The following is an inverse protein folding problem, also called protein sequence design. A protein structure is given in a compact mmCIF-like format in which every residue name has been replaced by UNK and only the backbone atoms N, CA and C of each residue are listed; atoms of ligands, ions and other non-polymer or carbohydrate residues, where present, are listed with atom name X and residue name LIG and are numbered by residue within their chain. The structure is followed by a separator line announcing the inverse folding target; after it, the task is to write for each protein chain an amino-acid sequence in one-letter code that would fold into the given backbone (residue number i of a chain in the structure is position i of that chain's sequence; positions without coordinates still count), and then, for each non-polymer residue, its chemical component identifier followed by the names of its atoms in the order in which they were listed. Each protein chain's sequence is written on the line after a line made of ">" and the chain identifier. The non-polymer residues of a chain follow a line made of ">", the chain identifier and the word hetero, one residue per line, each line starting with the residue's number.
data_IF_239344592896
#
_entry.id   IF_239344592896
#
_cell.length_a   1.000
_cell.length_b   1.000
_cell.length_c   1.000
_cell.angle_alpha   90.00
_cell.angle_beta   90.00
_cell.angle_gamma   90.00
#
_symmetry.space_group_name_H-M   'P 1'
#
loop_
_entity.id
_entity.type
_entity.pdbx_description
1 polymer ?
#
# COMPACT_ATOMS: atom_id res chain seq x y z
N UNK A 1 -23.72 -5.14 -18.51
CA UNK A 1 -24.40 -4.12 -17.61
C UNK A 1 -24.70 -3.84 -16.01
N UNK A 2 -24.94 -4.88 -15.45
CA UNK A 2 -25.31 -4.73 -14.24
C UNK A 2 -24.28 -4.55 -13.45
N UNK A 3 -23.07 -5.22 -14.40
CA UNK A 3 -21.88 -5.23 -13.14
C UNK A 3 -20.99 -3.45 -12.69
N UNK A 4 -21.18 -3.07 -14.17
CA UNK A 4 -20.82 -1.11 -14.39
C UNK A 4 -21.61 -0.30 -13.96
N UNK A 5 -23.13 -0.68 -13.80
CA UNK A 5 -24.05 0.07 -13.19
C UNK A 5 -24.05 0.29 -11.47
N UNK A 6 -23.23 -1.13 -11.45
CA UNK A 6 -23.34 -1.05 -9.46
C UNK A 6 -22.01 -1.12 -8.95
N UNK A 7 -21.08 -0.25 -10.00
CA UNK A 7 -19.60 0.43 -10.01
C UNK A 7 -20.13 1.99 -9.64
N UNK A 8 -20.83 1.99 -10.64
CA UNK A 8 -21.23 3.53 -10.58
C UNK A 8 -22.36 4.19 -9.97
N UNK A 9 -23.33 3.26 -9.46
CA UNK A 9 -24.22 3.16 -8.32
C UNK A 9 -23.15 3.50 -6.63
N UNK A 10 -22.35 2.36 -6.79
CA UNK A 10 -21.44 2.81 -5.25
C UNK A 10 -20.93 4.30 -5.19
N UNK A 11 -20.06 4.53 -6.44
CA UNK A 11 -19.30 5.68 -6.64
C UNK A 11 -20.51 7.11 -6.59
N UNK A 12 -21.65 6.78 -6.51
CA UNK A 12 -22.72 8.16 -6.38
C UNK A 12 -22.88 8.31 -5.20
N UNK A 13 -22.57 7.49 -3.91
CA UNK A 13 -22.80 7.27 -2.74
C UNK A 13 -21.41 7.77 -2.16
N UNK A 14 -20.35 7.87 -2.62
CA UNK A 14 -19.18 8.20 -1.87
C UNK A 14 -18.60 9.78 -2.59
N UNK A 15 -19.70 10.64 -3.40
CA UNK A 15 -18.76 11.45 -4.17
C UNK A 15 -19.92 12.39 -2.74
N UNK A 16 -20.37 12.50 -1.56
CA UNK A 16 -20.51 12.93 -0.45
C UNK A 16 -20.09 12.83 0.10
N UNK A 17 -19.04 12.14 0.71
CA UNK A 17 -18.26 11.66 1.72
C UNK A 17 -16.92 12.92 1.10
N UNK A 18 -16.41 14.12 1.92
CA UNK A 18 -15.45 15.29 1.52
C UNK A 18 -14.24 14.15 0.84
N UNK A 19 -14.67 13.95 -0.62
CA UNK A 19 -13.42 13.83 -1.05
C UNK A 19 -12.61 15.11 -1.46
N UNK A 20 -11.32 14.95 -1.13
CA UNK A 20 -10.31 16.03 -1.10
C UNK A 20 -10.56 16.53 -2.47
N UNK A 21 -11.01 17.78 -2.59
CA UNK A 21 -10.65 18.30 -3.77
C UNK A 21 -9.82 17.86 -5.09
N UNK A 22 -9.65 16.46 -5.40
CA UNK A 22 -8.74 15.97 -6.69
C UNK A 22 -8.24 17.12 -7.58
N UNK A 23 -7.68 17.84 -7.11
CA UNK A 23 -6.83 18.76 -8.93
C UNK A 23 -5.64 18.58 -9.55
N UNK A 24 -6.04 18.46 -10.60
CA UNK A 24 -5.23 18.11 -11.94
C UNK A 24 -4.21 19.59 -11.52
N UNK A 25 -2.61 19.02 -11.93
CA UNK A 25 -1.54 20.32 -11.82
C UNK A 25 -2.45 20.84 -13.13
N UNK A 26 -1.78 22.60 -13.36
CA UNK A 26 -2.61 23.31 -14.25
C UNK A 26 -1.82 22.49 -15.46
N UNK A 27 -0.23 22.32 -15.45
CA UNK A 27 0.37 22.36 -17.29
C UNK A 27 -0.31 20.83 -17.45
N UNK A 28 -1.22 20.07 -17.08
CA UNK A 28 -1.67 18.49 -17.18
C UNK A 28 -2.88 18.93 -18.64
N UNK A 29 -2.92 18.19 -19.79
CA UNK A 29 -3.28 18.26 -20.65
C UNK A 29 -4.40 17.12 -20.70
N UNK A 30 -5.47 17.07 -20.17
CA UNK A 30 -6.33 15.99 -19.48
C UNK A 30 -6.63 15.76 -20.58
N UNK A 31 -7.38 16.06 -21.84
CA UNK A 31 -7.42 15.41 -23.41
C UNK A 31 -6.74 14.33 -23.93
N UNK A 32 -5.01 14.41 -23.76
CA UNK A 32 -4.27 14.14 -24.06
C UNK A 32 -4.10 12.56 -23.27
N UNK A 33 -4.20 13.15 -21.81
CA UNK A 33 -4.65 11.74 -21.05
C UNK A 33 -5.64 10.84 -20.84
N UNK A 34 -6.70 11.90 -21.36
CA UNK A 34 -8.31 10.43 -21.32
C UNK A 34 -8.00 9.82 -22.96
N UNK A 35 -7.59 10.32 -23.88
CA UNK A 35 -6.93 9.19 -24.84
C UNK A 35 -6.01 8.37 -24.84
N UNK A 36 -5.16 8.66 -23.83
CA UNK A 36 -3.94 6.99 -23.75
C UNK A 36 -5.24 6.68 -22.52
N UNK A 37 -5.69 6.91 -21.35
CA UNK A 37 -7.03 6.24 -20.60
C UNK A 37 -7.77 5.41 -21.82
N UNK A 38 -8.06 6.20 -22.98
CA UNK A 38 -9.27 4.88 -23.37
C UNK A 38 -8.52 3.87 -24.10
N UNK A 39 -7.50 4.53 -24.62
CA UNK A 39 -6.34 2.80 -25.18
C UNK A 39 -6.41 1.87 -24.28
N UNK A 40 -6.14 2.03 -22.88
CA UNK A 40 -6.01 1.25 -22.04
C UNK A 40 -7.12 0.12 -22.06
N UNK A 41 -8.02 0.93 -22.27
CA UNK A 41 -9.40 0.31 -21.20
C UNK A 41 -9.68 -1.01 -22.44
N UNK A 42 -10.64 -2.12 -21.79
CA UNK A 42 -11.15 -3.26 -22.77
C UNK A 42 -11.89 -2.54 -24.03
N UNK A 43 -11.91 -3.23 -24.79
CA UNK A 43 -12.70 -2.71 -26.24
C UNK A 43 -14.15 -2.41 -25.95
N UNK A 44 -14.71 -3.06 -24.91
CA UNK A 44 -16.36 -3.11 -24.68
C UNK A 44 -16.28 -2.21 -23.46
N UNK A 45 -15.68 -1.25 -22.77
CA UNK A 45 -15.72 -0.01 -22.07
C UNK A 45 -15.28 1.14 -22.71
N UNK A 46 -14.64 1.08 -23.52
CA UNK A 46 -14.45 2.03 -24.21
C UNK A 46 -14.93 3.09 -24.74
N UNK A 47 -16.42 2.73 -24.98
CA UNK A 47 -17.76 3.54 -25.55
C UNK A 47 -18.43 4.43 -24.73
N UNK A 48 -18.76 3.25 -23.23
CA UNK A 48 -19.11 4.15 -22.31
C UNK A 48 -18.54 4.90 -21.38
N UNK A 49 -16.85 4.68 -21.33
CA UNK A 49 -16.18 5.80 -20.75
C UNK A 49 -16.37 6.93 -21.71
N UNK A 50 -15.88 6.52 -22.99
CA UNK A 50 -15.89 8.01 -24.05
C UNK A 50 -17.27 9.02 -23.63
N UNK A 51 -18.22 8.33 -23.74
CA UNK A 51 -19.54 8.83 -23.47
C UNK A 51 -19.82 9.51 -22.19
N UNK A 52 -19.50 8.84 -20.93
CA UNK A 52 -19.66 9.42 -19.66
C UNK A 52 -18.63 10.78 -19.70
N UNK A 53 -16.94 10.80 -20.11
CA UNK A 53 -16.20 11.58 -20.14
C UNK A 53 -16.71 12.85 -20.74
N UNK A 54 -17.25 12.90 -22.09
CA UNK A 54 -17.50 13.83 -22.77
C UNK A 54 -18.95 14.44 -22.66
N UNK A 55 -19.70 13.93 -21.92
CA UNK A 55 -21.20 14.65 -21.10
C UNK A 55 -21.27 14.78 -19.86
N UNK A 56 -19.76 14.46 -19.33
CA UNK A 56 -19.64 14.63 -17.65
C UNK A 56 -19.54 16.00 -17.31
N UNK A 57 -19.33 16.60 -16.21
CA UNK A 57 -19.04 18.03 -15.45
C UNK A 57 -16.93 18.10 -15.26
N UNK A 58 -16.92 19.03 -14.81
CA UNK A 58 -15.41 19.28 -14.50
C UNK A 58 -15.20 18.13 -13.58
N UNK A 59 -15.67 17.74 -12.53
CA UNK A 59 -15.33 16.75 -11.78
C UNK A 59 -15.75 15.63 -11.97
N UNK A 60 -16.88 15.12 -12.73
CA UNK A 60 -16.43 13.84 -13.32
C UNK A 60 -15.49 13.18 -14.26
N UNK A 61 -15.20 14.11 -15.01
CA UNK A 61 -13.98 14.01 -15.98
C UNK A 61 -12.58 13.93 -15.59
N UNK A 62 -12.70 14.40 -13.76
CA UNK A 62 -11.56 14.12 -13.36
C UNK A 62 -11.28 13.34 -12.45
N UNK A 63 -12.37 12.96 -12.32
CA UNK A 63 -12.45 11.80 -11.10
C UNK A 63 -12.50 10.47 -11.86
N UNK A 64 -12.77 10.27 -12.99
CA UNK A 64 -13.23 9.28 -14.24
C UNK A 64 -11.35 9.33 -14.35
N UNK A 65 -10.46 10.18 -14.74
CA UNK A 65 -9.00 10.47 -15.41
C UNK A 65 -8.05 10.04 -14.08
N UNK A 66 -8.60 10.52 -12.68
CA UNK A 66 -7.89 9.63 -11.77
C UNK A 66 -8.01 8.52 -11.64
N UNK A 67 -9.31 7.80 -11.55
CA UNK A 67 -9.28 6.12 -11.55
C UNK A 67 -9.07 5.99 -12.42
N UNK A 68 -7.93 6.32 -13.76
CA UNK A 68 -7.07 5.73 -14.74
C UNK A 68 -5.96 5.97 -14.76
N UNK A 69 -5.16 6.84 -13.95
CA UNK A 69 -4.18 6.90 -13.27
C UNK A 69 -3.61 6.37 -12.25
N UNK A 70 -4.50 5.57 -11.47
CA UNK A 70 -3.89 4.93 -10.16
C UNK A 70 -2.47 4.16 -10.87
N UNK A 71 -2.03 3.76 -10.06
CA UNK A 71 -0.97 2.81 -9.69
C UNK A 71 -1.02 1.68 -10.57
N UNK A 72 -0.34 1.16 -11.55
CA UNK A 72 -0.67 -0.48 -11.67
C UNK A 72 0.51 -1.37 -11.74
N UNK A 73 0.29 -2.66 -10.65
CA UNK A 73 1.73 -3.09 -10.55
C UNK A 73 0.59 -4.80 -10.95
N UNK A 74 1.97 -5.96 -10.67
CA UNK A 74 1.45 -7.22 -11.45
C UNK A 74 1.72 -8.14 -10.22
N UNK A 75 1.52 -9.27 -10.31
CA UNK A 75 2.00 -9.97 -9.90
C UNK A 75 3.81 -11.09 -9.80
N UNK A 76 3.63 -11.10 -11.39
CA UNK A 76 5.27 -10.84 -12.11
C UNK A 76 6.25 -9.36 -11.52
N UNK A 77 5.40 -7.92 -11.77
CA UNK A 77 6.68 -7.37 -11.28
C UNK A 77 7.34 -7.74 -9.70
N UNK A 78 5.84 -8.42 -8.83
CA UNK A 78 6.23 -8.49 -7.49
C UNK A 78 7.45 -9.58 -7.63
N UNK A 79 6.97 -10.24 -7.71
CA UNK A 79 8.30 -11.93 -8.19
C UNK A 79 9.81 -11.60 -8.67
N UNK A 80 9.87 -10.39 -9.69
CA UNK A 80 10.47 -10.00 -10.13
C UNK A 80 11.52 -9.08 -9.62
N UNK A 81 10.80 -8.12 -8.81
CA UNK A 81 11.77 -6.98 -7.89
C UNK A 81 11.92 -8.08 -6.82
N UNK A 82 11.16 -9.38 -6.52
CA UNK A 82 12.02 -9.89 -5.24
C UNK A 82 13.60 -10.61 -5.08
N UNK A 83 13.40 -11.23 -6.75
CA UNK A 83 15.10 -12.06 -7.30
C UNK A 83 15.56 -10.88 -7.46
N UNK A 84 15.45 -9.54 -7.81
CA UNK A 84 16.63 -8.64 -8.19
C UNK A 84 16.70 -8.01 -7.09
N UNK A 85 16.11 -7.45 -5.97
CA UNK A 85 16.68 -6.74 -5.06
C UNK A 85 16.45 -7.97 -3.13
N UNK A 86 16.76 -9.08 -3.73
CA UNK A 86 16.70 -10.22 -2.29
C UNK A 86 17.13 -9.63 -1.56
N UNK A 87 18.67 -9.23 -1.93
CA UNK A 87 19.81 -8.60 -0.78
C UNK A 87 19.43 -7.19 0.13
N UNK A 88 18.77 -6.48 -0.96
CA UNK A 88 18.25 -5.07 -0.21
C UNK A 88 16.93 -5.02 0.41
N UNK A 89 16.33 -6.31 0.10
CA UNK A 89 15.22 -6.43 0.94
C UNK A 89 14.86 -7.32 1.98
N UNK A 90 16.23 -7.85 2.32
CA UNK A 90 16.75 -8.66 3.00
C UNK A 90 17.39 -7.47 4.29
N UNK A 91 18.63 -6.82 3.56
CA UNK A 91 18.97 -5.55 4.25
C UNK A 91 17.61 -4.81 4.89
N UNK A 92 16.84 -4.04 4.18
CA UNK A 92 15.68 -3.31 4.91
C UNK A 92 15.40 -3.77 5.82
N UNK A 93 15.02 -5.12 5.93
CA UNK A 93 14.17 -5.52 7.25
C UNK A 93 14.90 -5.82 8.40
N UNK A 94 16.08 -6.04 8.29
CA UNK A 94 17.53 -5.91 9.23
C UNK A 94 17.17 -4.88 9.68
N UNK A 95 17.92 -3.54 8.97
CA UNK A 95 18.03 -2.54 9.36
C UNK A 95 16.99 -1.71 9.98
N UNK A 96 15.44 -1.65 9.40
CA UNK A 96 14.33 -1.04 9.85
C UNK A 96 13.78 -1.73 11.59
N UNK A 97 14.24 -3.17 11.35
CA UNK A 97 14.25 -3.74 13.02
C UNK A 97 15.21 -3.03 14.23
N UNK A 98 16.17 -2.76 13.97
CA UNK A 98 17.18 -1.96 14.29
C UNK A 98 16.98 -0.88 15.26
N UNK A 99 16.01 -0.02 13.90
CA UNK A 99 15.44 1.74 14.28
C UNK A 99 14.30 1.71 15.47
N UNK A 100 13.80 0.60 15.11
CA UNK A 100 12.53 0.67 16.11
C UNK A 100 12.87 -0.11 17.16
N UNK A 101 12.32 0.66 17.88
CA UNK A 101 12.37 0.65 19.57
C UNK A 101 11.79 -0.81 19.84
N UNK A 102 12.44 -1.30 21.20
CA UNK A 102 12.32 -2.80 21.95
C UNK A 102 10.18 -2.60 22.24
N UNK A 103 9.41 -3.82 21.98
CA UNK A 103 8.45 -3.43 22.41
C UNK A 103 7.33 -2.66 21.30
N UNK A 104 7.87 -2.21 20.23
CA UNK A 104 7.03 -1.26 19.44
C UNK A 104 7.02 -2.07 17.80
N UNK A 105 5.82 -1.85 17.20
CA UNK A 105 5.10 -2.23 16.11
C UNK A 105 5.26 -1.56 14.98
N UNK A 106 6.01 -0.48 13.91
CA UNK A 106 5.45 0.88 13.06
C UNK A 106 5.35 0.25 12.13
N UNK A 107 4.28 0.51 11.47
CA UNK A 107 4.47 0.59 9.77
C UNK A 107 4.29 1.89 9.27
N UNK A 108 5.42 2.13 7.99
CA UNK A 108 5.43 3.18 7.77
C UNK A 108 5.70 3.38 6.42
N UNK A 109 5.03 3.79 5.12
CA UNK A 109 4.58 4.27 3.88
C UNK A 109 5.38 5.77 3.21
N UNK A 110 5.98 6.07 2.78
CA UNK A 110 6.47 7.16 1.44
C UNK A 110 5.54 7.00 0.36
N UNK A 111 4.74 8.07 0.18
CA UNK A 111 3.72 7.97 -1.10
C UNK A 111 4.77 9.14 -1.88
N UNK A 112 5.34 9.07 -3.05
CA UNK A 112 5.74 9.81 -3.40
C UNK A 112 4.97 11.56 -4.09
N UNK A 113 5.39 12.52 -4.09
CA UNK A 113 4.68 13.48 -5.00
C UNK A 113 4.10 12.68 -6.46
N UNK A 114 2.56 13.39 -6.79
CA UNK A 114 1.80 12.78 -8.14
C UNK A 114 2.61 13.75 -9.23
N UNK A 115 2.31 13.05 -10.06
CA UNK A 115 3.32 13.56 -11.30
C UNK A 115 1.68 14.19 -11.87
N UNK A 116 0.62 14.17 -11.46
CA UNK A 116 -0.59 14.38 -12.54
C UNK A 116 -1.43 15.68 -11.53
N UNK A 117 -1.12 14.82 -10.14
CA UNK A 117 -2.04 15.52 -9.39
C UNK A 117 -1.10 16.72 -8.24
N UNK A 118 -2.04 17.83 -7.96
CA UNK A 118 -1.39 18.32 -6.89
C UNK A 118 -1.29 18.01 -5.46
N UNK A 119 -1.04 16.91 -5.24
CA UNK A 119 -0.83 15.93 -3.83
C UNK A 119 0.56 16.07 -4.47
N UNK A 120 1.34 16.44 -3.10
CA UNK A 120 2.65 16.68 -2.52
C UNK A 120 3.07 15.22 -1.90
N UNK A 121 4.43 14.72 -1.62
CA UNK A 121 4.71 13.89 -1.00
C UNK A 121 4.37 13.66 0.01
N UNK A 122 3.60 12.42 1.18
CA UNK A 122 3.13 12.05 1.84
C UNK A 122 3.65 11.12 2.42
N UNK A 123 3.54 10.99 4.02
CA UNK A 123 3.73 9.95 4.82
C UNK A 123 2.81 9.26 5.57
N UNK A 124 2.63 7.70 5.87
CA UNK A 124 1.96 7.24 6.54
C UNK A 124 2.84 6.50 7.78
N UNK A 125 2.36 7.01 8.96
CA UNK A 125 3.05 6.09 10.11
C UNK A 125 2.07 5.67 10.79
N UNK A 126 1.63 4.73 11.18
CA UNK A 126 1.19 4.05 12.25
C UNK A 126 2.23 3.05 13.34
N UNK A 127 1.83 3.27 15.06
CA UNK A 127 3.04 3.54 15.97
C UNK A 127 2.02 2.41 16.67
N UNK A 128 2.48 0.76 17.37
CA UNK A 128 1.85 -0.13 18.10
C UNK A 128 2.90 -0.47 19.12
N UNK A 129 2.22 -0.47 20.34
CA UNK A 129 3.09 -0.96 21.47
C UNK A 129 2.84 -2.72 21.79
N UNK A 130 3.17 -3.50 21.34
CA UNK A 130 3.49 -4.85 22.44
C UNK A 130 3.29 -4.98 23.39
N UNK A 131 2.01 -5.59 23.81
CA UNK A 131 1.06 -5.71 25.37
C UNK A 131 2.02 -6.39 25.69
N UNK A 132 2.33 -6.27 27.08
CA UNK A 132 3.08 -7.39 28.03
C UNK A 132 2.15 -8.58 27.79
N UNK A 133 2.54 -9.45 27.27
CA UNK A 133 1.63 -11.17 28.26
C UNK A 133 2.16 -12.05 28.89
N UNK A 134 1.66 -12.28 30.11
CA UNK A 134 1.98 -13.31 30.73
C UNK A 134 2.83 -14.95 30.23
N UNK A 135 4.12 -14.73 30.45
CA UNK A 135 5.12 -15.62 29.67
C UNK A 135 4.31 -16.69 28.91
N UNK A 136 3.45 -17.43 29.57
CA UNK A 136 2.72 -18.91 29.30
C UNK A 136 1.76 -19.09 27.96
N UNK A 137 1.75 -17.93 27.24
CA UNK A 137 0.73 -17.82 26.02
C UNK A 137 1.64 -18.18 24.94
N UNK A 138 3.28 -18.11 24.62
CA UNK A 138 3.76 -18.07 23.64
C UNK A 138 3.59 -18.96 22.28
N UNK A 139 2.09 -19.83 22.67
CA UNK A 139 2.59 -20.99 21.64
C UNK A 139 2.10 -20.60 19.77
N UNK A 140 1.38 -19.69 19.68
CA UNK A 140 0.95 -19.28 18.26
C UNK A 140 1.79 -18.22 17.43
N UNK A 141 2.63 -18.92 16.49
CA UNK A 141 2.92 -17.94 15.88
C UNK A 141 2.87 -16.79 15.21
N UNK A 142 1.37 -16.75 14.98
CA UNK A 142 0.56 -15.58 14.18
C UNK A 142 0.17 -14.52 15.53
N UNK A 143 0.93 -13.15 14.75
CA UNK A 143 0.14 -11.99 15.97
C UNK A 143 -1.00 -11.74 15.66
N UNK A 144 -1.97 -11.89 16.51
CA UNK A 144 -3.48 -11.27 16.76
C UNK A 144 -3.44 -9.98 17.40
N UNK A 145 -4.19 -9.30 16.10
CA UNK A 145 -4.56 -7.50 16.38
C UNK A 145 -4.61 -7.28 18.02
N UNK A 146 -5.09 -8.49 18.44
CA UNK A 146 -5.36 -8.21 20.21
C UNK A 146 -4.00 -7.94 21.21
N UNK A 147 -3.20 -8.14 20.33
CA UNK A 147 -1.45 -8.50 20.95
C UNK A 147 -1.04 -6.87 21.19
N UNK A 148 -1.44 -5.96 20.47
CA UNK A 148 -0.91 -4.91 19.87
C UNK A 148 -2.25 -3.73 20.62
N UNK A 149 -1.51 -2.43 21.40
CA UNK A 149 -1.93 -1.48 21.75
C UNK A 149 -1.48 -0.41 20.71
N UNK A 150 -2.54 0.12 20.35
CA UNK A 150 -2.64 1.72 19.29
C UNK A 150 -2.00 2.75 19.88
N UNK A 151 -0.89 3.06 19.72
CA UNK A 151 -0.12 4.81 20.11
C UNK A 151 -0.83 5.27 19.05
N UNK A 152 -0.38 5.41 18.12
CA UNK A 152 -0.88 6.60 16.51
C UNK A 152 -0.90 5.91 15.55
N UNK A 153 -1.72 6.68 14.80
CA UNK A 153 -2.15 5.79 13.24
C UNK A 153 -2.55 7.18 12.55
N UNK A 154 -1.32 7.76 11.78
CA UNK A 154 -1.51 9.04 10.98
C UNK A 154 -1.13 8.91 9.54
N UNK A 155 -2.05 9.28 8.65
CA UNK A 155 -2.39 9.26 7.18
C UNK A 155 -1.99 10.57 6.44
N UNK A 156 -1.15 10.95 5.18
CA UNK A 156 -1.05 12.11 4.50
C UNK A 156 -0.42 13.22 5.57
N UNK A 157 0.54 12.31 6.26
CA UNK A 157 1.58 13.54 6.75
C UNK A 157 2.11 14.40 5.89
N UNK A 158 2.74 15.69 5.86
CA UNK A 158 3.35 16.58 4.78
C UNK A 158 4.92 15.87 5.69
N UNK A 159 6.19 15.90 4.47
CA UNK A 159 7.87 15.61 5.10
C UNK A 159 7.80 16.90 6.02
N UNK A 160 8.64 16.84 6.87
CA UNK A 160 8.78 18.49 7.78
C UNK A 160 8.17 18.71 8.43
N UNK A 161 7.10 18.48 8.61
CA UNK A 161 5.68 19.12 9.77
C UNK A 161 5.90 18.99 10.79
N UNK A 162 5.50 20.15 11.96
CA UNK A 162 5.63 19.46 13.20
C UNK A 162 4.85 18.85 13.78
N UNK A 163 3.84 18.28 13.07
CA UNK A 163 2.93 16.56 13.10
C UNK A 163 3.71 15.69 12.89
N UNK A 164 4.46 15.56 12.04
CA UNK A 164 5.18 14.48 12.06
C UNK A 164 6.38 14.31 12.77
N UNK A 165 6.85 15.03 13.24
CA UNK A 165 8.17 15.67 14.40
C UNK A 165 7.78 15.00 15.51
N UNK A 166 6.38 15.96 16.20
CA UNK A 166 6.07 15.23 17.02
C UNK A 166 5.90 13.39 17.17
N UNK A 167 5.21 12.92 16.22
CA UNK A 167 5.12 11.77 16.16
C UNK A 167 6.35 10.83 15.89
N UNK A 168 7.64 11.19 15.60
CA UNK A 168 8.47 10.38 14.99
C UNK A 168 9.28 10.33 16.54
N UNK A 169 9.38 11.85 17.53
CA UNK A 169 9.84 12.12 18.12
C UNK A 169 9.65 11.10 19.62
N UNK A 170 7.94 11.21 19.61
CA UNK A 170 7.50 10.17 20.72
C UNK A 170 8.42 8.40 20.85
N UNK A 171 9.00 8.04 19.84
CA UNK A 171 9.34 6.84 19.89
C UNK A 171 10.89 6.87 19.40
N UNK A 172 11.53 7.84 19.60
CA UNK A 172 12.70 8.42 20.10
C UNK A 172 13.30 8.40 18.44
N UNK A 173 12.81 8.44 16.81
CA UNK A 173 13.09 9.02 15.94
C UNK A 173 13.58 10.54 15.15
N UNK A 174 14.35 10.85 14.46
CA UNK A 174 14.15 11.90 14.28
C UNK A 174 14.62 12.30 12.53
N UNK A 175 14.68 13.42 11.48
CA UNK A 175 14.51 13.23 10.20
C UNK A 175 15.27 12.76 9.43
N UNK A 176 16.62 12.35 10.15
CA UNK A 176 17.75 11.22 9.50
C UNK A 176 17.19 9.64 9.30
N UNK A 177 16.41 9.84 10.92
CA UNK A 177 15.97 7.61 10.86
C UNK A 177 14.84 7.64 9.85
N UNK A 178 14.09 9.00 9.50
CA UNK A 178 13.00 8.53 8.38
C UNK A 178 13.75 8.74 7.14
N UNK A 179 14.91 9.62 6.48
CA UNK A 179 15.65 9.48 5.47
C UNK A 179 16.08 8.38 5.15
N UNK A 180 16.92 7.69 6.44
CA UNK A 180 17.67 6.37 5.96
C UNK A 180 16.42 5.41 6.21
N UNK A 181 15.40 5.11 6.34
CA UNK A 181 14.41 4.19 6.22
C UNK A 181 13.81 4.20 4.99
N UNK A 182 13.58 5.62 4.08
CA UNK A 182 13.62 6.06 2.71
C UNK A 182 14.13 5.10 2.22
N UNK A 183 15.76 5.60 2.90
CA UNK A 183 17.11 5.24 0.83
C UNK A 183 17.02 4.25 1.33
N UNK A 184 16.21 2.94 2.31
CA UNK A 184 16.75 1.51 2.31
C UNK A 184 15.10 0.79 1.63
N UNK A 185 14.33 2.03 1.58
CA UNK A 185 13.45 1.25 0.89
C UNK A 185 13.33 1.63 -0.97
N UNK A 186 14.21 3.03 -1.30
CA UNK A 186 14.58 3.13 -2.42
C UNK A 186 15.04 2.02 -3.17
N UNK A 187 16.38 1.47 -2.19
CA UNK A 187 17.40 0.62 -2.75
C UNK A 187 16.29 -0.91 -3.41
N UNK A 188 15.48 -1.12 -2.32
CA UNK A 188 14.71 -2.24 -2.20
C UNK A 188 13.72 -2.35 -3.41
N UNK A 189 13.26 -1.42 -4.09
CA UNK A 189 12.36 -0.62 -4.60
C UNK A 189 10.84 -1.20 -4.38
N UNK A 190 10.99 -0.84 -3.18
CA UNK A 190 9.71 -0.51 -2.03
C UNK A 190 9.31 0.54 -1.52
N UNK A 191 8.23 0.63 -0.98
CA UNK A 191 7.01 1.69 -0.86
C UNK A 191 7.00 1.81 0.97
N UNK A 192 6.52 0.70 1.54
CA UNK A 192 6.59 0.78 2.70
C UNK A 192 7.22 -0.39 3.81
N UNK A 193 7.47 -0.34 4.74
CA UNK A 193 7.76 -1.63 6.08
C UNK A 193 6.47 -1.43 7.19
N UNK A 194 6.75 -3.00 7.66
CA UNK A 194 6.30 -3.11 8.96
C UNK A 194 7.27 -3.96 9.57
N UNK A 195 7.90 -3.72 10.81
CA UNK A 195 8.19 -4.75 11.85
C UNK A 195 6.91 -5.28 13.12
N UNK A 196 6.66 -6.91 12.42
CA UNK A 196 5.99 -7.45 12.94
C UNK A 196 6.63 -8.46 13.43
N UNK A 197 6.04 -9.48 14.72
CA UNK A 197 6.14 -11.07 14.10
C UNK A 197 6.66 -11.15 12.13
N UNK A 198 5.73 -10.90 11.85
CA UNK A 198 5.98 -11.36 10.25
C UNK A 198 6.34 -9.71 9.85
N UNK A 199 7.39 -9.76 9.24
CA UNK A 199 7.78 -8.12 8.81
C UNK A 199 7.07 -8.26 7.50
N UNK A 200 6.19 -7.22 7.34
CA UNK A 200 5.38 -6.79 5.89
C UNK A 200 6.18 -5.75 5.72
N UNK A 201 6.66 -5.83 4.01
CA UNK A 201 6.89 -4.96 3.32
C UNK A 201 6.22 -4.70 2.23
N UNK A 202 6.11 -3.66 1.78
CA UNK A 202 5.07 -2.83 0.52
C UNK A 202 5.77 -3.02 -0.46
N UNK A 203 5.75 -3.47 -1.66
CA UNK A 203 6.34 -3.40 -2.87
C UNK A 203 5.62 -2.53 -3.89
N UNK A 204 4.81 -2.26 -4.35
CA UNK A 204 3.88 -1.25 -5.30
C UNK A 204 2.57 -1.16 -4.69
N UNK A 205 1.54 0.08 -5.02
CA UNK A 205 0.26 -0.17 -5.15
C UNK A 205 0.04 -0.84 -6.68
N UNK A 206 -1.36 -1.57 -6.48
CA UNK A 206 -1.85 -1.35 -7.93
C UNK A 206 -3.39 -0.89 -7.32
N UNK A 207 -4.25 -0.24 -8.58
CA UNK A 207 -5.31 0.26 -8.19
C UNK A 207 -5.59 0.74 -6.59
N UNK A 208 -6.23 0.31 -5.83
CA UNK A 208 -6.45 0.52 -4.54
C UNK A 208 -5.85 -0.03 -3.66
N UNK A 209 -5.23 -1.16 -4.48
CA UNK A 209 -4.91 -2.21 -3.10
C UNK A 209 -3.13 -1.75 -3.52
N UNK A 210 -2.45 -2.75 -2.42
CA UNK A 210 -0.81 -2.78 -2.58
C UNK A 210 -0.67 -4.49 -2.60
N UNK A 211 0.73 -4.80 -3.13
CA UNK A 211 1.37 -6.03 -3.28
C UNK A 211 2.26 -5.96 -2.32
N UNK A 212 2.43 -7.18 -1.04
CA UNK A 212 3.14 -7.02 -0.23
C UNK A 212 4.17 -8.62 0.03
N UNK A 213 5.44 -8.39 0.18
CA UNK A 213 6.15 -9.33 0.79
C UNK A 213 5.69 -9.55 2.34
N UNK A 214 5.05 -10.70 2.78
CA UNK A 214 5.91 -11.58 4.09
C UNK A 214 6.77 -11.93 4.65
N UNK A 215 7.67 -12.10 5.10
CA UNK A 215 8.91 -12.41 5.20
C UNK A 215 8.96 -13.20 6.73
N UNK A 216 8.90 -13.97 7.48
CA UNK A 216 8.29 -15.12 8.59
C UNK A 216 9.76 -14.98 9.26
N UNK A 217 10.29 -15.14 10.04
CA UNK A 217 11.47 -15.47 11.04
C UNK A 217 11.80 -16.45 10.64
N UNK A 218 11.48 -17.77 10.58
CA UNK A 218 11.67 -19.27 9.81
C UNK A 218 10.93 -19.33 8.67
N UNK A 219 11.34 -20.66 8.05
CA UNK A 219 10.45 -21.41 7.09
C UNK A 219 9.48 -21.70 7.24
N UNK A 220 8.27 -21.59 6.34
CA UNK A 220 7.19 -21.60 6.69
C UNK A 220 7.00 -23.45 6.78
N UNK A 221 6.55 -24.17 8.08
CA UNK A 221 5.97 -25.29 7.66
C UNK A 221 4.65 -25.72 6.93
N UNK A 222 4.02 -26.84 7.18
CA UNK A 222 3.31 -27.73 6.42
C UNK A 222 2.17 -26.63 6.50
N UNK A 223 1.57 -26.38 7.70
CA UNK A 223 0.00 -25.85 8.22
C UNK A 223 -0.22 -24.65 7.37
N UNK A 224 0.97 -23.54 7.80
CA UNK A 224 1.47 -22.15 7.86
C UNK A 224 1.07 -22.14 5.72
N UNK A 225 2.39 -23.21 5.29
CA UNK A 225 2.02 -23.28 3.84
C UNK A 225 0.39 -23.04 3.33
N UNK A 226 -0.50 -23.95 4.05
CA UNK A 226 -1.43 -24.01 3.17
C UNK A 226 -2.69 -23.00 3.77
N UNK A 227 -2.34 -22.15 4.74
CA UNK A 227 -3.21 -20.97 5.24
C UNK A 227 -2.74 -19.94 4.73
N UNK A 228 -1.45 -19.79 4.11
CA UNK A 228 -1.07 -18.60 3.00
C UNK A 228 -0.42 -18.88 1.81
N UNK A 229 -1.69 -20.20 1.55
CA UNK A 229 -1.97 -20.06 -0.07
C UNK A 229 -3.01 -20.34 -0.11
N UNK A 230 -3.90 -19.53 -0.08
CA UNK A 230 -5.54 -19.34 -0.18
C UNK A 230 -5.81 -19.25 -2.09
N UNK A 231 -5.10 -19.03 -2.77
CA UNK A 231 -5.14 -18.77 -4.16
C UNK A 231 -5.88 -17.74 -4.51
N UNK A 232 -6.18 -16.63 -3.69
CA UNK A 232 -6.63 -15.49 -3.61
C UNK A 232 -6.01 -14.38 -3.41
N UNK A 233 -5.86 -14.17 -1.74
CA UNK A 233 -4.98 -13.00 -0.83
C UNK A 233 -3.25 -13.32 -0.76
N UNK A 234 -3.37 -14.70 -0.38
CA UNK A 234 -1.63 -15.27 -0.44
C UNK A 234 -1.74 -16.29 -1.20
N UNK A 235 -0.20 -15.84 -1.68
CA UNK A 235 0.37 -16.74 -2.45
C UNK A 235 1.58 -17.49 -1.48
N UNK A 236 1.94 -18.63 -0.90
CA UNK A 236 3.46 -18.89 -0.59
C UNK A 236 4.07 -19.06 -1.89
N UNK A 237 5.53 -18.41 -1.71
CA UNK A 237 6.12 -18.18 -2.46
C UNK A 237 7.78 -18.84 -2.95
N UNK A 238 8.65 -18.96 -1.23
CA UNK A 238 9.27 -19.82 -1.26
C UNK A 238 9.41 -19.84 0.36
N UNK A 239 10.31 -20.82 0.75
CA UNK A 239 11.25 -20.90 2.18
C UNK A 239 10.18 -20.18 3.21
N UNK A 240 10.63 -18.69 3.80
CA UNK A 240 9.81 -18.17 4.44
C UNK A 240 8.77 -16.91 4.13
N UNK A 241 8.84 -16.74 2.14
CA UNK A 241 8.16 -15.43 1.96
C UNK A 241 7.24 -15.78 1.71
N UNK A 242 5.80 -15.17 1.56
CA UNK A 242 4.97 -15.10 0.93
C UNK A 242 4.00 -13.98 0.57
N UNK A 243 3.43 -13.95 -0.84
CA UNK A 243 3.19 -12.46 -1.39
C UNK A 243 1.37 -12.24 -0.61
N UNK A 244 1.54 -10.75 -1.23
CA UNK A 244 0.02 -11.10 -0.33
C UNK A 244 -0.36 -9.63 -1.51
N UNK A 245 -2.08 -9.44 -1.62
CA UNK A 245 -2.49 -8.39 -2.31
C UNK A 245 -3.28 -8.38 -1.79
N UNK A 246 -3.51 -7.00 -1.20
CA UNK A 246 -4.89 -6.48 -0.89
C UNK A 246 -4.17 -5.29 -0.04
N UNK A 247 -5.10 -4.82 1.19
CA UNK A 247 -4.50 -3.67 2.35
C UNK A 247 -5.51 -2.43 1.88
N UNK A 248 -5.58 -1.70 2.61
CA UNK A 248 -5.76 -0.47 2.99
C UNK A 248 -6.98 -0.33 2.69
N UNK A 249 -8.28 0.92 2.76
CA UNK A 249 -9.57 0.44 2.17
C UNK A 249 -10.50 -0.29 1.77
N UNK A 250 -9.80 -1.16 0.93
CA UNK A 250 -10.44 -2.11 -0.02
C UNK A 250 -10.06 -3.37 0.51
N UNK A 251 -9.65 -3.66 1.79
CA UNK A 251 -9.29 -4.89 2.21
C UNK A 251 -8.25 -5.80 1.70
N UNK A 252 -8.57 -7.59 1.53
CA UNK A 252 -8.06 -8.38 0.76
C UNK A 252 -8.52 -8.40 -0.48
N UNK A 253 -7.48 -8.70 -1.45
CA UNK A 253 -7.69 -8.83 -2.77
C UNK A 253 -7.11 -10.16 -3.48
N UNK A 254 -7.71 -10.70 -4.37
CA UNK A 254 -7.02 -11.94 -5.15
C UNK A 254 -6.19 -11.58 -6.57
N UNK A 255 -5.02 -12.46 -6.52
CA UNK A 255 -4.33 -12.23 -7.36
C UNK A 255 -5.08 -12.80 -8.62
N UNK A 256 -4.52 -11.74 -9.68
CA UNK A 256 -5.51 -12.71 -11.11
C UNK A 256 -5.06 -13.91 -10.96
N UNK A 257 -6.04 -14.57 -11.67
CA UNK A 257 -6.03 -16.14 -12.01
C UNK A 257 -5.52 -16.46 -13.34
N UNK A 258 -4.18 -17.04 -13.72
CA UNK A 258 -3.41 -17.19 -14.94
C UNK A 258 -3.91 -18.67 -15.02
#
# INVERSE_FOLDING_TARGET
>A
MKQIALILAIFYSAINLNAQNIKFRENIDKDSLFNVAVQKLPIEMREDFTKTYKSGNEQEKEFLLFMTLMPESSKQELIANFENKKTEIQRLKTEFQKLVPKNYVVDIEFKPESKFLTVSEEITIKIYKVKKKDEKEYADEIERSDDLKVISQNWNLKPNSNELYKIIKSIGWTNQTLDKIKKLLNEANCISIENGKITTIGFARSGMGKYYYKIFEKPLNEKNKIEYNNNCQYIFYKDNIVLEYGGGAIGSQCFEKH
#
